data_IF_713609375827
#
_entry.id   IF_713609375827
#
_cell.length_a   1.000
_cell.length_b   1.000
_cell.length_c   1.000
_cell.angle_alpha   90.00
_cell.angle_beta   90.00
_cell.angle_gamma   90.00
#
_symmetry.space_group_name_H-M   'P 1'
#
loop_
_entity.id
_entity.type
_entity.pdbx_description
1 polymer ?
#
# COMPACT_ATOMS: atom_id res chain seq x y z
N UNK A 1 11.98 10.69 8.38
CA UNK A 1 12.78 9.99 7.83
C UNK A 1 12.03 9.26 6.28
N UNK A 2 12.52 10.25 5.16
CA UNK A 2 11.91 9.59 3.95
C UNK A 2 12.72 7.98 3.70
N UNK A 3 11.45 7.08 3.55
CA UNK A 3 11.66 5.41 3.37
C UNK A 3 10.96 5.30 2.04
N UNK A 4 11.90 4.96 1.24
CA UNK A 4 12.53 5.50 0.18
C UNK A 4 10.84 5.16 -1.11
N UNK A 5 10.62 3.99 -0.76
CA UNK A 5 9.32 3.25 -1.88
C UNK A 5 8.37 2.93 -0.95
N UNK A 6 7.74 3.45 0.16
CA UNK A 6 6.71 3.46 0.47
C UNK A 6 5.84 4.12 1.72
N UNK A 7 5.14 4.62 1.93
CA UNK A 7 4.08 5.55 2.69
C UNK A 7 4.44 5.04 3.70
N UNK A 8 3.69 6.00 4.89
CA UNK A 8 2.97 4.92 6.27
C UNK A 8 1.91 6.13 7.24
N UNK A 9 0.89 5.84 6.54
CA UNK A 9 -0.43 6.22 7.45
C UNK A 9 -1.15 5.48 8.43
N UNK A 10 -1.32 6.38 9.74
CA UNK A 10 -2.56 6.21 10.72
C UNK A 10 -3.96 6.60 9.62
N UNK A 11 -4.71 5.93 10.28
CA UNK A 11 -6.24 5.47 9.66
C UNK A 11 -6.74 6.99 9.33
N UNK A 12 -6.26 7.98 10.47
CA UNK A 12 -7.04 9.55 10.32
C UNK A 12 -6.10 9.84 9.60
N UNK A 13 -4.92 9.53 9.33
CA UNK A 13 -3.86 10.36 8.11
C UNK A 13 -4.24 10.30 6.58
N UNK A 14 -4.28 9.00 6.66
CA UNK A 14 -4.94 8.67 5.37
C UNK A 14 -5.41 10.26 4.52
N UNK A 15 -4.84 10.60 3.56
CA UNK A 15 -4.97 11.38 2.37
C UNK A 15 -6.88 11.20 2.04
N UNK A 16 -7.26 12.49 1.80
CA UNK A 16 -9.18 11.89 1.63
C UNK A 16 -9.06 11.89 0.30
N UNK A 17 -7.97 11.68 -0.69
CA UNK A 17 -7.98 11.31 -1.87
C UNK A 17 -8.56 9.94 -2.37
N UNK A 18 -7.76 8.85 -1.56
CA UNK A 18 -7.54 8.04 -1.33
C UNK A 18 -8.91 7.32 -0.95
N UNK A 19 -10.10 7.87 -0.23
CA UNK A 19 -11.12 7.89 0.41
C UNK A 19 -11.51 6.46 1.20
N UNK A 20 -10.35 6.26 1.61
CA UNK A 20 -9.70 4.74 2.49
C UNK A 20 -10.03 4.68 4.05
N UNK A 21 -10.54 5.37 4.24
CA UNK A 21 -10.23 5.41 6.03
C UNK A 21 -11.63 5.78 6.37
N UNK A 22 -12.63 5.33 5.84
CA UNK A 22 -14.06 5.52 6.58
C UNK A 22 -15.04 4.15 7.28
N UNK A 23 -14.04 2.91 6.71
CA UNK A 23 -14.96 1.87 6.86
C UNK A 23 -13.83 1.37 8.15
N UNK A 24 -14.84 0.58 9.16
CA UNK A 24 -14.39 -0.28 10.26
C UNK A 24 -13.16 -1.43 9.60
N UNK A 25 -13.78 -2.03 8.50
CA UNK A 25 -12.88 -2.77 7.78
C UNK A 25 -11.10 -2.77 7.76
N UNK A 26 -10.73 -1.04 7.90
CA UNK A 26 -9.49 -0.41 7.33
C UNK A 26 -9.04 -0.57 8.42
N UNK A 27 -7.83 -1.34 8.82
CA UNK A 27 -6.89 -1.74 9.74
C UNK A 27 -6.03 0.15 10.35
N UNK A 28 -5.74 0.49 11.16
CA UNK A 28 -5.35 1.41 12.01
C UNK A 28 -3.93 1.71 11.24
N UNK A 29 -3.15 1.39 10.57
CA UNK A 29 -2.06 1.62 9.61
C UNK A 29 -2.17 1.23 8.22
N UNK A 30 -1.89 2.21 7.42
CA UNK A 30 -2.15 1.82 6.13
C UNK A 30 -0.30 1.98 5.74
N UNK A 31 -0.03 0.83 4.82
CA UNK A 31 1.12 0.92 3.88
C UNK A 31 0.81 0.97 2.58
N UNK A 32 1.24 2.42 2.00
CA UNK A 32 1.10 2.13 0.78
C UNK A 32 2.49 1.91 -0.12
N UNK A 33 2.72 1.03 -0.80
CA UNK A 33 4.35 0.96 -1.57
C UNK A 33 3.55 1.67 -2.69
N UNK A 34 5.45 2.23 -3.44
CA UNK A 34 5.41 2.22 -4.77
C UNK A 34 4.79 1.93 -5.73
N UNK A 35 4.36 1.95 -6.82
CA UNK A 35 4.59 1.05 -7.98
C UNK A 35 5.94 0.15 -8.42
N UNK A 36 5.91 -1.12 -8.34
CA UNK A 36 6.95 -1.87 -8.54
C UNK A 36 7.62 -2.53 -7.25
N UNK A 37 7.01 -2.31 -6.23
CA UNK A 37 7.41 -2.47 -4.58
C UNK A 37 6.08 -3.51 -4.37
N UNK A 38 6.50 -4.22 -3.73
CA UNK A 38 5.50 -5.25 -2.70
C UNK A 38 6.20 -4.98 -1.27
N UNK A 39 4.86 -5.04 0.13
CA UNK A 39 5.49 -5.37 1.41
C UNK A 39 4.63 -6.34 1.55
N UNK A 40 5.64 -7.23 2.06
CA UNK A 40 5.41 -8.51 3.06
C UNK A 40 5.65 -8.46 4.15
N UNK A 41 4.88 -9.58 5.06
CA UNK A 41 5.13 -9.40 6.42
C UNK A 41 6.23 -10.42 6.53
N UNK A 42 7.21 -10.62 7.54
CA UNK A 42 8.09 -11.70 7.62
C UNK A 42 7.09 -12.71 7.79
N UNK A 43 7.65 -13.96 6.90
CA UNK A 43 7.20 -15.16 7.31
C UNK A 43 6.24 -15.41 6.13
N UNK A 44 5.53 -14.89 5.80
CA UNK A 44 4.84 -14.81 4.50
C UNK A 44 5.47 -14.94 3.18
N UNK A 45 5.08 -16.09 2.51
CA UNK A 45 6.04 -16.08 1.05
C UNK A 45 5.81 -15.08 0.31
N UNK A 46 6.37 -14.30 0.20
CA UNK A 46 7.10 -13.50 -0.98
C UNK A 46 6.92 -14.27 -2.39
N UNK A 47 5.55 -13.89 -3.47
CA UNK A 47 5.21 -14.56 -4.75
C UNK A 47 6.93 -14.40 -5.50
N UNK A 48 8.08 -15.44 -5.31
CA UNK A 48 9.53 -14.59 -6.15
C UNK A 48 9.18 -14.25 -7.23
N UNK A 49 8.30 -14.96 -7.87
CA UNK A 49 7.75 -14.71 -9.17
C UNK A 49 6.52 -14.01 -9.60
N UNK A 50 6.53 -12.64 -9.37
CA UNK A 50 5.11 -12.08 -9.86
C UNK A 50 5.37 -11.45 -11.20
N UNK A 51 3.97 -12.70 -11.65
CA UNK A 51 3.52 -12.89 -13.28
C UNK A 51 2.93 -11.41 -13.53
N UNK A 52 2.99 -10.33 -12.86
CA UNK A 52 1.74 -9.31 -12.40
C UNK A 52 1.05 -8.80 -10.93
N UNK A 53 1.22 -7.50 -10.46
CA UNK A 53 0.76 -7.75 -9.21
C UNK A 53 -0.25 -6.22 -9.49
N UNK A 54 -1.20 -5.99 -8.45
CA UNK A 54 -2.12 -4.91 -8.62
C UNK A 54 -2.48 -4.26 -7.45
N UNK A 55 -3.21 -3.28 -7.35
CA UNK A 55 -3.57 -2.73 -5.87
C UNK A 55 -2.31 -1.55 -5.62
N UNK A 56 -2.22 -1.08 -6.42
CA UNK A 56 -1.39 0.27 -6.29
C UNK A 56 -1.91 1.45 -6.08
N UNK A 57 -1.97 2.24 -5.83
CA UNK A 57 -2.30 3.72 -5.97
C UNK A 57 -3.03 4.04 -7.47
N UNK A 58 -4.48 4.03 -7.71
CA UNK A 58 -5.46 4.28 -8.80
C UNK A 58 -4.94 5.30 -9.66
N UNK A 59 -4.24 6.19 -9.03
CA UNK A 59 -3.54 7.25 -10.07
C UNK A 59 -2.24 6.77 -10.99
N UNK A 60 -1.91 5.75 -10.71
CA UNK A 60 -0.39 5.18 -11.15
C UNK A 60 -0.95 4.62 -12.83
N UNK A 61 -0.42 5.04 -13.79
CA UNK A 61 -0.56 4.67 -15.13
C UNK A 61 -0.75 3.27 -15.17
N UNK A 62 -0.16 2.38 -14.74
CA UNK A 62 -0.32 0.51 -15.15
C UNK A 62 -1.67 0.05 -14.04
N UNK A 63 -2.54 1.08 -13.18
CA UNK A 63 -3.64 0.55 -12.34
C UNK A 63 -4.88 1.41 -13.22
#
# INVERSE_FOLDING_TARGET
>A
SIIPNFEVYKKSQIPDEYHYKSNIRIGDILFVAKAGYEIIAPGDNASIELLGDHGYDDRVESM
#
